data_IF_138738504755
#
_entry.id   IF_138738504755
#
_cell.length_a   1.000
_cell.length_b   1.000
_cell.length_c   1.000
_cell.angle_alpha   90.00
_cell.angle_beta   90.00
_cell.angle_gamma   90.00
#
_symmetry.space_group_name_H-M   'P 1'
#
loop_
_entity.id
_entity.type
_entity.pdbx_description
1 polymer ?
#
# COMPACT_ATOMS: atom_id res chain seq x y z
N UNK A 1 -12.87 -7.08 8.24
CA UNK A 1 -12.40 -7.17 7.09
C UNK A 1 -11.85 -5.72 6.94
N UNK A 2 -10.83 -5.24 7.47
CA UNK A 2 -10.36 -3.74 7.35
C UNK A 2 -9.10 -3.54 7.02
N UNK A 3 -8.85 -3.03 5.91
CA UNK A 3 -7.44 -2.45 5.55
C UNK A 3 -7.44 -1.07 6.68
N UNK A 4 -6.11 -1.21 6.88
CA UNK A 4 -6.13 -0.27 8.43
C UNK A 4 -5.24 1.09 8.26
N UNK A 5 -5.00 1.52 7.17
CA UNK A 5 -3.80 2.29 6.68
C UNK A 5 -4.32 3.46 5.48
N UNK A 6 -4.86 4.39 5.44
CA UNK A 6 -5.60 5.31 4.77
C UNK A 6 -4.33 6.15 4.24
N UNK A 7 -3.66 6.09 2.50
CA UNK A 7 -2.91 6.89 1.98
C UNK A 7 -3.30 7.46 0.92
N UNK A 8 -2.60 8.25 0.61
CA UNK A 8 -2.46 9.02 -0.77
C UNK A 8 -1.02 9.50 -1.47
N UNK A 9 -1.37 9.22 -2.83
CA UNK A 9 0.11 9.78 -3.56
C UNK A 9 -0.14 11.40 -4.85
N UNK A 10 0.74 11.62 -4.84
CA UNK A 10 0.54 13.38 -5.86
C UNK A 10 1.09 12.42 -7.17
N UNK A 11 0.27 11.75 -7.61
CA UNK A 11 0.33 11.00 -9.13
C UNK A 11 -0.86 10.29 -9.16
N UNK A 12 -1.48 10.50 -10.54
CA UNK A 12 -2.49 9.38 -11.13
C UNK A 12 -1.85 8.82 -12.51
N UNK A 13 -1.53 8.20 -12.71
CA UNK A 13 -1.18 7.47 -14.12
C UNK A 13 -1.69 6.31 -14.32
N UNK A 14 -2.45 5.48 -15.29
CA UNK A 14 -3.16 4.24 -15.56
C UNK A 14 -2.49 3.32 -15.11
N UNK A 15 -0.95 2.93 -15.25
CA UNK A 15 -0.50 1.98 -14.87
C UNK A 15 -0.26 1.67 -13.49
N UNK A 16 -0.47 2.91 -12.40
CA UNK A 16 -0.60 2.69 -11.20
C UNK A 16 -1.68 2.61 -10.41
N UNK A 17 -3.42 2.83 -10.99
CA UNK A 17 -4.39 2.45 -10.74
C UNK A 17 -4.47 0.78 -11.07
N UNK A 18 -3.83 0.32 -12.31
CA UNK A 18 -3.32 -1.16 -12.58
C UNK A 18 -3.05 -2.12 -11.25
N UNK A 19 -2.00 -1.40 -11.03
CA UNK A 19 -1.45 -1.83 -9.92
C UNK A 19 -2.18 -1.79 -8.34
N UNK A 20 -2.85 -0.63 -8.31
CA UNK A 20 -3.76 -1.04 -6.87
C UNK A 20 -4.79 -2.29 -7.38
N UNK A 21 -5.44 -1.72 -8.59
CA UNK A 21 -6.42 -3.47 -9.28
C UNK A 21 -5.87 -4.86 -8.84
N UNK A 22 -4.60 -4.97 -9.33
CA UNK A 22 -3.98 -6.09 -8.96
C UNK A 22 -3.34 -6.71 -7.65
N UNK A 23 -3.11 -5.43 -6.78
CA UNK A 23 -3.65 -6.32 -5.35
C UNK A 23 -4.82 -6.07 -4.58
N UNK A 24 -5.40 -5.90 -5.25
CA UNK A 24 -6.69 -5.72 -4.91
C UNK A 24 -7.64 -4.35 -4.52
N UNK A 25 -6.90 -3.19 -4.47
CA UNK A 25 -7.59 -1.95 -4.47
C UNK A 25 -8.62 -1.78 -5.05
N UNK A 26 -10.18 -1.39 -5.49
CA UNK A 26 -10.86 -1.31 -6.04
C UNK A 26 -11.48 0.04 -6.64
N UNK A 27 -11.40 0.76 -7.75
CA UNK A 27 -11.83 2.01 -7.56
C UNK A 27 -12.96 2.05 -7.16
N UNK A 28 -12.96 3.32 -6.41
CA UNK A 28 -14.76 3.69 -5.97
C UNK A 28 -15.77 4.31 -6.58
N UNK A 29 -14.80 4.58 -8.47
CA UNK A 29 -15.71 5.04 -9.27
C UNK A 29 -15.38 3.74 -10.69
N UNK A 30 -16.37 3.28 -10.62
CA UNK A 30 -16.50 2.13 -11.92
C UNK A 30 -15.64 2.97 -13.42
N UNK A 31 -16.28 3.98 -13.27
CA UNK A 31 -15.97 5.28 -14.59
C UNK A 31 -14.52 5.50 -14.47
N UNK A 32 -14.07 4.84 -15.60
CA UNK A 32 -12.12 4.86 -15.92
C UNK A 32 -11.81 6.14 -16.23
N UNK A 33 -13.12 7.14 -16.93
CA UNK A 33 -12.74 8.18 -17.55
C UNK A 33 -12.76 9.51 -16.33
N UNK A 34 -13.46 9.07 -15.15
CA UNK A 34 -13.17 9.81 -13.57
C UNK A 34 -12.00 9.49 -13.03
N UNK A 35 -12.00 8.22 -13.01
CA UNK A 35 -10.48 7.85 -12.47
C UNK A 35 -9.10 8.49 -13.06
N UNK A 36 -9.42 8.70 -14.66
CA UNK A 36 -7.95 9.97 -14.73
C UNK A 36 -8.24 11.50 -14.80
N UNK A 37 -9.26 11.98 -13.69
CA UNK A 37 -9.18 13.16 -13.07
C UNK A 37 -8.79 13.36 -12.34
N UNK A 38 -7.97 14.36 -11.82
CA UNK A 38 -7.33 14.13 -10.52
C UNK A 38 -5.89 13.88 -11.12
N UNK A 39 -5.05 14.49 -10.54
CA UNK A 39 -3.32 14.99 -10.05
C UNK A 39 -2.77 13.75 -8.91
N UNK A 40 -3.56 13.11 -8.34
CA UNK A 40 -3.66 12.58 -7.28
C UNK A 40 -4.37 10.82 -6.67
N UNK A 41 -3.74 10.12 -6.09
CA UNK A 41 -4.89 8.93 -5.90
C UNK A 41 -4.69 8.71 -4.24
N UNK A 42 -5.81 8.59 -4.38
CA UNK A 42 -6.21 8.37 -2.71
C UNK A 42 -6.58 6.63 -2.38
N UNK A 43 -6.25 6.06 -1.44
CA UNK A 43 -6.80 5.12 -0.73
C UNK A 43 -7.46 5.13 0.46
N UNK A 44 -8.53 4.72 0.72
CA UNK A 44 -9.19 4.36 1.98
C UNK A 44 -9.36 3.13 2.43
N UNK A 45 -9.41 3.03 3.77
CA UNK A 45 -9.02 1.84 4.72
C UNK A 45 -10.04 1.81 5.85
N UNK A 46 -11.39 1.86 5.42
CA UNK A 46 -12.25 1.06 6.96
C UNK A 46 -13.22 0.40 6.64
N UNK A 47 -14.20 0.49 5.88
CA UNK A 47 -15.28 0.14 5.60
C UNK A 47 -15.35 -0.90 3.92
N UNK A 48 -14.46 -0.16 3.25
CA UNK A 48 -14.39 -0.19 1.35
C UNK A 48 -12.81 -0.20 1.35
N UNK A 49 -12.24 -1.16 0.75
CA UNK A 49 -11.38 -0.79 0.19
C UNK A 49 -11.09 -0.37 -1.00
N UNK A 50 -11.07 1.15 -1.50
CA UNK A 50 -11.57 1.81 -2.53
C UNK A 50 -9.99 2.64 -3.10
N UNK A 51 -9.47 3.33 -4.19
CA UNK A 51 -9.10 4.39 -4.52
C UNK A 51 -9.52 5.13 -5.24
N UNK A 52 -9.76 6.64 -5.13
CA UNK A 52 -10.36 7.52 -5.64
C UNK A 52 -9.43 8.33 -6.39
N UNK A 53 -9.02 9.49 -7.38
CA UNK A 53 -8.53 9.98 -8.39
C UNK A 53 -9.15 11.77 -7.45
N UNK A 54 -8.18 12.68 -7.86
CA UNK A 54 -8.50 13.94 -7.30
C UNK A 54 -7.49 14.80 -7.60
N UNK A 55 -7.77 16.36 -7.77
CA UNK A 55 -7.04 17.03 -7.62
C UNK A 55 -6.89 17.65 -6.51
N UNK A 56 -7.95 17.05 -5.48
CA UNK A 56 -8.13 17.88 -4.53
C UNK A 56 -7.57 16.69 -3.15
N UNK A 57 -6.55 17.06 -2.27
CA UNK A 57 -6.18 16.59 -0.89
C UNK A 57 -7.12 17.19 0.49
N UNK A 58 -8.27 17.48 0.51
CA UNK A 58 -9.27 17.53 1.20
C UNK A 58 -9.52 16.06 1.99
N UNK A 59 -9.62 16.49 3.14
CA UNK A 59 -9.79 14.85 4.48
C UNK A 59 -9.19 14.12 4.23
N UNK A 60 -8.00 14.56 3.87
CA UNK A 60 -6.39 13.27 3.90
C UNK A 60 -5.66 13.66 5.40
N UNK A 61 -5.96 14.93 6.15
CA UNK A 61 -5.28 15.32 7.20
C UNK A 61 -4.56 14.12 8.06
N UNK A 62 -5.27 12.88 7.81
CA UNK A 62 -5.26 11.54 8.80
C UNK A 62 -4.33 10.53 7.93
N UNK A 63 -4.03 10.98 6.45
CA UNK A 63 -3.62 9.94 5.96
C UNK A 63 -2.18 10.02 5.41
N UNK A 64 -1.57 8.69 5.04
CA UNK A 64 0.08 9.01 4.76
C UNK A 64 0.19 9.73 3.23
N UNK A 65 0.97 11.14 3.45
CA UNK A 65 1.49 11.58 2.17
C UNK A 65 2.37 10.67 1.61
N UNK A 66 2.34 9.48 0.49
CA UNK A 66 3.39 9.25 0.20
C UNK A 66 4.48 10.06 -1.08
N UNK A 67 4.45 11.13 -1.15
CA UNK A 67 5.02 12.07 -1.79
C UNK A 67 4.14 11.90 -3.41
N UNK A 68 5.25 11.47 -4.23
CA UNK A 68 5.34 10.76 -5.69
C UNK A 68 6.11 9.22 -5.78
N UNK A 69 6.30 8.64 -4.51
CA UNK A 69 6.55 7.47 -4.06
C UNK A 69 5.64 6.25 -4.40
N UNK A 70 5.80 6.04 -5.64
CA UNK A 70 4.84 4.70 -5.84
C UNK A 70 4.92 3.53 -5.13
N UNK A 71 6.32 2.95 -5.13
CA UNK A 71 6.60 1.77 -4.26
C UNK A 71 5.45 1.98 -2.70
N UNK A 72 6.31 3.08 -1.81
CA UNK A 72 5.73 3.35 -0.64
C UNK A 72 4.37 3.83 -0.59
N UNK A 73 3.19 3.93 -1.21
CA UNK A 73 2.29 4.06 -1.84
C UNK A 73 1.52 2.80 -1.73
N UNK A 74 2.13 1.56 -2.60
CA UNK A 74 1.69 0.62 -3.19
C UNK A 74 1.92 -0.39 -1.45
N UNK A 75 2.87 0.03 -0.85
CA UNK A 75 3.22 -0.82 -0.19
C UNK A 75 2.58 -0.95 0.97
N UNK A 76 1.78 0.49 1.30
CA UNK A 76 1.36 1.03 2.77
C UNK A 76 -0.34 0.72 2.14
N UNK A 77 -0.74 0.89 0.77
CA UNK A 77 -1.90 0.07 0.47
C UNK A 77 -2.44 -1.06 0.42
N UNK A 78 -1.01 -1.87 0.66
CA UNK A 78 -1.41 -3.51 0.23
C UNK A 78 -2.20 -3.62 1.61
N UNK A 79 -1.63 -3.17 2.70
CA UNK A 79 -2.10 -4.08 4.20
C UNK A 79 -3.46 -4.12 4.52
N UNK A 80 -3.63 -4.79 5.20
CA UNK A 80 -4.94 -5.66 5.52
C UNK A 80 -4.70 -7.04 6.56
N UNK A 81 -6.17 -6.54 7.00
CA UNK A 81 -6.53 -7.52 8.07
C UNK A 81 -7.02 -9.16 7.95
N UNK A 82 -6.81 -9.33 6.31
CA UNK A 82 -7.35 -10.78 6.27
C UNK A 82 -6.36 -11.23 4.75
N UNK A 83 -5.28 -11.09 4.61
CA UNK A 83 -4.82 -11.65 3.55
C UNK A 83 -3.45 -11.46 3.74
N UNK A 84 -2.76 -12.03 3.69
CA UNK A 84 -0.93 -11.57 3.25
C UNK A 84 -0.74 -11.20 2.01
N UNK A 85 -1.59 -11.15 0.94
CA UNK A 85 -1.26 -11.22 -0.45
C UNK A 85 -0.56 -9.52 -1.03
N UNK A 86 0.68 -9.32 -1.90
CA UNK A 86 1.14 -7.98 -1.75
C UNK A 86 1.71 -7.01 -0.34
N UNK A 87 2.10 -7.63 0.53
CA UNK A 87 2.33 -6.86 1.82
C UNK A 87 3.60 -7.07 1.74
N UNK A 88 4.26 -6.62 2.59
CA UNK A 88 5.84 -6.34 2.86
C UNK A 88 5.87 -7.34 4.07
N UNK A 89 7.37 -7.95 4.35
CA UNK A 89 7.21 -8.72 5.30
C UNK A 89 8.56 -8.33 5.19
N UNK A 90 9.00 -8.37 7.23
CA UNK A 90 10.49 -8.02 7.49
C UNK A 90 11.31 -9.30 8.11
N UNK A 91 12.07 -10.14 7.61
CA UNK A 91 12.42 -10.84 8.48
C UNK A 91 13.29 -10.34 10.01
N UNK A 92 13.20 -11.38 10.65
CA UNK A 92 13.47 -10.65 12.29
C UNK A 92 14.68 -11.76 12.47
N UNK A 93 15.35 -12.48 11.80
CA UNK A 93 16.61 -13.32 11.42
C UNK A 93 16.73 -14.10 10.73
N UNK A 94 18.01 -14.60 10.14
CA UNK A 94 18.41 -15.39 9.01
C UNK A 94 17.98 -16.95 9.12
N UNK A 95 17.05 -16.74 7.43
CA UNK A 95 16.50 -17.79 7.08
C UNK A 95 16.66 -17.73 5.81
N UNK A 96 17.22 -18.80 5.40
CA UNK A 96 17.99 -18.92 4.12
C UNK A 96 16.71 -19.27 3.24
N UNK A 97 16.50 -17.98 2.15
CA UNK A 97 17.59 -17.57 1.01
C UNK A 97 17.76 -16.19 1.90
N UNK A 98 16.87 -15.63 2.81
CA UNK A 98 16.66 -14.35 3.52
C UNK A 98 17.53 -14.56 4.43
N UNK A 99 18.07 -12.65 4.89
CA UNK A 99 18.82 -12.66 5.85
C UNK A 99 17.80 -11.51 6.83
N UNK A 100 18.37 -11.63 8.18
CA UNK A 100 17.71 -10.37 9.05
C UNK A 100 17.63 -9.16 8.36
N UNK A 101 16.31 -8.51 8.34
CA UNK A 101 16.26 -7.11 7.78
C UNK A 101 16.18 -7.14 6.39
N UNK A 102 15.84 -7.97 5.59
CA UNK A 102 15.24 -8.21 4.58
C UNK A 102 13.87 -7.70 4.42
N UNK A 103 13.67 -6.75 3.10
CA UNK A 103 12.37 -6.91 3.17
C UNK A 103 12.20 -7.39 1.83
N UNK A 104 10.70 -8.08 1.98
CA UNK A 104 10.27 -8.95 0.56
C UNK A 104 8.68 -9.18 0.56
N UNK A 105 8.30 -9.04 -0.76
CA UNK A 105 6.46 -9.09 -0.95
C UNK A 105 6.60 -10.29 -1.16
N UNK A 106 5.76 -11.53 -0.65
CA UNK A 106 5.69 -12.81 -0.51
C UNK A 106 3.97 -13.06 0.55
N UNK A 107 3.84 -14.16 -0.10
CA UNK A 107 2.65 -15.05 0.68
C UNK A 107 3.02 -15.53 1.58
N UNK A 108 3.37 -14.96 2.85
CA UNK A 108 3.67 -15.81 4.20
C UNK A 108 2.60 -15.95 4.74
N UNK A 109 2.42 -17.38 5.65
CA UNK A 109 1.26 -17.28 6.60
C UNK A 109 1.62 -16.37 7.83
N UNK A 110 0.56 -15.98 8.33
CA UNK A 110 0.59 -14.79 9.60
C UNK A 110 1.12 -15.71 10.93
N UNK A 111 1.36 -17.12 11.27
CA UNK A 111 2.46 -17.38 12.24
C UNK A 111 4.19 -17.93 12.08
N UNK A 112 4.55 -17.01 10.86
CA UNK A 112 5.94 -17.20 10.42
C UNK A 112 6.91 -17.07 11.82
N UNK A 113 7.30 -17.91 11.73
CA UNK A 113 8.38 -17.56 13.44
C UNK A 113 9.41 -16.87 12.90
N UNK A 114 9.93 -16.52 11.62
CA UNK A 114 10.80 -15.85 11.23
C UNK A 114 10.71 -14.22 10.47
N UNK A 115 9.61 -13.91 10.41
CA UNK A 115 9.02 -12.68 9.85
C UNK A 115 8.17 -12.18 10.37
N UNK A 116 8.14 -10.82 10.63
CA UNK A 116 6.50 -9.85 10.32
C UNK A 116 6.06 -9.18 9.17
N UNK A 117 4.81 -8.77 9.22
CA UNK A 117 4.05 -8.14 8.04
C UNK A 117 4.94 -6.50 8.32
N UNK A 118 5.67 -6.11 7.69
CA UNK A 118 5.95 -4.77 8.09
C UNK A 118 5.24 -3.77 8.28
N UNK A 119 5.22 -3.06 9.12
CA UNK A 119 4.53 -1.85 9.91
C UNK A 119 4.83 -0.30 9.16
N UNK A 120 3.88 0.36 9.69
CA UNK A 120 3.75 1.59 8.53
C UNK A 120 5.18 2.62 8.63
N UNK A 121 5.68 2.31 9.74
CA UNK A 121 6.69 3.17 10.28
C UNK A 121 8.28 2.67 9.55
N UNK A 122 7.91 1.06 9.58
CA UNK A 122 8.71 0.17 8.69
C UNK A 122 9.36 0.82 7.48
N UNK A 123 7.99 0.23 6.64
CA UNK A 123 7.91 1.05 5.24
C UNK A 123 8.38 2.29 4.99
N UNK A 124 7.88 3.23 5.98
CA UNK A 124 8.27 4.87 5.96
C UNK A 124 9.96 4.71 5.82
N UNK A 125 10.48 4.15 6.85
CA UNK A 125 12.07 4.34 7.41
C UNK A 125 12.81 3.16 5.86
N UNK A 126 12.29 1.99 5.77
CA UNK A 126 12.67 1.32 3.95
C UNK A 126 12.74 2.67 2.94
N UNK A 127 11.49 2.50 2.81
CA UNK A 127 11.52 3.54 1.35
C UNK A 127 12.14 4.96 1.55
N UNK A 128 12.63 5.81 2.39
CA UNK A 128 13.29 6.50 2.78
C UNK A 128 15.02 6.47 2.58
N UNK A 129 15.20 5.56 3.02
CA UNK A 129 17.07 4.87 3.12
C UNK A 129 16.92 4.41 1.65
N UNK A 130 16.15 4.13 0.77
CA UNK A 130 16.64 2.89 -0.41
C UNK A 130 17.26 4.16 -1.33
#
# INVERSE_FOLDING_TARGET
MIFTTPCFIRKNTPELREKLKRIGVRPFLLDEELNSWGDNIKVFGWEMVAFSCSDSLNDCKNYIDCGINEELFLAIAAKRNNTSYGQYWVFDEDFAPYQKGDFVIGTFTRCSCYCHVASVEELIKYFINK
#
